data_IF_933339897291
#
_entry.id   IF_933339897291
#
_cell.length_a   1.000
_cell.length_b   1.000
_cell.length_c   1.000
_cell.angle_alpha   90.00
_cell.angle_beta   90.00
_cell.angle_gamma   90.00
#
_symmetry.space_group_name_H-M   'P 1'
#
loop_
_entity.id
_entity.type
_entity.pdbx_description
1 polymer ?
#
# COMPACT_ATOMS: atom_id res chain seq x y z
N UNK A 1 -10.34 -9.96 -1.95
CA UNK A 1 -8.74 -11.01 -2.08
C UNK A 1 -9.80 -12.57 -1.77
N UNK A 2 -9.67 -13.12 -3.16
CA UNK A 2 -10.06 -14.43 -3.10
C UNK A 2 -10.03 -15.56 -2.06
N UNK A 3 -11.08 -16.23 -1.84
CA UNK A 3 -10.89 -17.12 -0.66
C UNK A 3 -10.03 -18.01 -1.30
N UNK A 4 -9.37 -18.49 -2.73
CA UNK A 4 -7.88 -19.35 -3.46
C UNK A 4 -6.88 -17.98 -3.10
N UNK A 5 -7.18 -16.80 -3.46
CA UNK A 5 -5.98 -16.05 -3.47
C UNK A 5 -5.45 -15.96 -1.60
N UNK A 6 -6.37 -16.20 -0.58
CA UNK A 6 -5.64 -15.91 0.70
C UNK A 6 -5.05 -17.15 1.22
N UNK A 7 -5.78 -18.21 0.72
CA UNK A 7 -4.83 -19.39 1.16
C UNK A 7 -3.38 -19.75 0.19
N UNK A 8 -3.49 -19.27 -0.77
CA UNK A 8 -2.62 -19.47 -1.44
C UNK A 8 -1.52 -18.18 -1.11
N UNK A 9 -2.05 -16.90 -0.76
CA UNK A 9 -1.13 -16.07 -0.01
C UNK A 9 -0.90 -16.15 1.65
N UNK A 10 -1.48 -17.39 2.53
CA UNK A 10 -0.83 -17.55 3.61
C UNK A 10 0.26 -19.02 3.19
N UNK A 11 -0.25 -19.75 2.38
CA UNK A 11 1.05 -20.82 1.73
C UNK A 11 1.66 -20.45 1.52
N UNK A 12 2.37 -18.99 0.82
CA UNK A 12 2.95 -18.58 0.52
C UNK A 12 3.74 -17.63 1.54
N UNK A 13 3.45 -17.51 2.37
CA UNK A 13 3.70 -16.78 3.68
C UNK A 13 4.82 -18.21 4.58
N UNK A 14 4.30 -18.65 4.33
CA UNK A 14 4.57 -20.16 5.14
C UNK A 14 6.08 -20.63 4.67
N UNK A 15 6.25 -21.33 3.00
CA UNK A 15 7.38 -20.99 2.80
C UNK A 15 8.41 -20.20 2.59
N UNK A 16 7.68 -18.69 2.58
CA UNK A 16 8.98 -17.51 2.56
C UNK A 16 9.48 -17.72 4.00
N UNK A 17 8.45 -17.97 5.13
CA UNK A 17 9.48 -18.50 6.51
C UNK A 17 10.38 -19.13 6.45
N UNK A 18 10.55 -19.97 5.54
CA UNK A 18 12.04 -20.90 5.64
C UNK A 18 13.10 -20.72 4.18
N UNK A 19 13.08 -19.16 3.65
CA UNK A 19 13.76 -18.98 3.19
C UNK A 19 14.96 -18.20 3.89
N UNK A 20 16.16 -18.60 3.11
CA UNK A 20 17.24 -17.84 4.39
C UNK A 20 17.40 -16.01 3.75
N UNK A 21 18.32 -15.67 4.96
CA UNK A 21 17.88 -14.38 4.60
C UNK A 21 18.81 -13.41 3.44
N UNK A 22 19.46 -14.49 2.40
CA UNK A 22 19.66 -14.11 1.13
C UNK A 22 18.94 -14.03 0.21
N UNK A 23 18.01 -15.17 -0.10
CA UNK A 23 16.90 -15.55 -0.54
C UNK A 23 15.96 -14.74 -0.25
N UNK A 24 15.34 -14.43 1.13
CA UNK A 24 14.22 -13.95 1.39
C UNK A 24 14.08 -12.68 0.97
N UNK A 25 15.62 -11.78 0.96
CA UNK A 25 15.52 -10.37 0.59
C UNK A 25 15.38 -10.16 -0.97
N UNK A 26 16.09 -11.58 -2.10
CA UNK A 26 16.00 -11.60 -2.99
C UNK A 26 14.50 -11.51 -3.74
N UNK A 27 13.90 -12.39 -3.23
CA UNK A 27 11.92 -12.77 -2.93
C UNK A 27 11.66 -11.17 -2.70
N UNK A 28 11.76 -10.77 -1.67
CA UNK A 28 11.24 -9.91 -1.57
C UNK A 28 11.38 -8.18 -2.04
N UNK A 29 12.62 -8.24 -2.93
CA UNK A 29 12.82 -7.13 -3.94
C UNK A 29 11.70 -7.31 -5.26
N UNK A 30 11.90 -9.01 -5.11
CA UNK A 30 11.15 -9.62 -6.88
C UNK A 30 9.68 -9.40 -6.50
N UNK A 31 9.09 -9.72 -5.49
CA UNK A 31 7.48 -9.59 -5.33
C UNK A 31 6.98 -7.99 -4.94
N UNK A 32 7.93 -7.11 -4.35
CA UNK A 32 7.56 -5.94 -4.80
C UNK A 32 7.63 -4.94 -5.89
N UNK A 33 8.65 -5.79 -6.84
CA UNK A 33 8.40 -5.12 -8.33
C UNK A 33 7.42 -5.86 -9.33
N UNK A 34 6.81 -7.26 -8.85
CA UNK A 34 5.69 -7.92 -9.77
C UNK A 34 4.48 -7.18 -9.01
N UNK A 35 4.19 -6.84 -8.01
CA UNK A 35 3.08 -6.07 -7.49
C UNK A 35 2.50 -4.79 -8.28
N UNK A 36 3.52 -3.99 -9.11
CA UNK A 36 2.97 -3.44 -9.73
C UNK A 36 3.15 -3.28 -11.30
N UNK A 37 3.29 -4.62 -11.81
CA UNK A 37 3.84 -4.80 -12.94
C UNK A 37 2.04 -5.03 -13.64
N UNK A 38 1.08 -4.71 -13.10
CA UNK A 38 -0.34 -4.81 -13.68
C UNK A 38 -0.92 -5.61 -14.44
N UNK A 39 -0.32 -7.21 -13.64
CA UNK A 39 -0.75 -8.36 -13.37
C UNK A 39 -1.79 -8.54 -12.42
N UNK A 40 -3.00 -9.60 -12.61
CA UNK A 40 -4.04 -9.63 -11.10
C UNK A 40 -3.32 -10.35 -10.03
N UNK A 41 -4.29 -10.17 -9.01
CA UNK A 41 -3.65 -10.54 -7.82
C UNK A 41 -3.60 -11.70 -7.72
N UNK A 42 -3.89 -12.25 -8.43
CA UNK A 42 -4.01 -14.32 -8.04
C UNK A 42 -2.92 -14.33 -8.86
N UNK A 43 -2.48 -13.70 -10.20
CA UNK A 43 -1.40 -14.15 -10.75
C UNK A 43 -0.07 -14.05 -9.86
N UNK A 44 -0.20 -12.64 -9.64
CA UNK A 44 0.84 -12.51 -8.64
C UNK A 44 1.37 -13.41 -7.55
N UNK A 45 0.15 -14.04 -6.78
CA UNK A 45 0.53 -14.82 -6.07
C UNK A 45 0.80 -16.50 -6.52
N UNK A 46 0.03 -16.63 -7.96
CA UNK A 46 0.90 -17.64 -8.25
C UNK A 46 2.04 -17.53 -8.69
N UNK A 47 2.52 -16.74 -9.18
CA UNK A 47 4.48 -16.42 -9.41
C UNK A 47 5.00 -16.06 -8.33
N UNK A 48 4.57 -15.99 -7.06
CA UNK A 48 4.96 -15.70 -5.53
C UNK A 48 4.96 -17.10 -5.29
N UNK A 49 4.31 -17.90 -5.62
CA UNK A 49 3.99 -19.60 -5.01
C UNK A 49 5.32 -20.46 -5.89
N UNK A 50 4.98 -19.91 -7.43
CA UNK A 50 6.43 -20.52 -8.27
C UNK A 50 7.83 -20.51 -7.75
N UNK A 51 8.01 -19.60 -7.63
CA UNK A 51 9.47 -18.18 -7.17
C UNK A 51 9.62 -19.24 -5.69
N UNK A 52 8.82 -19.17 -4.86
CA UNK A 52 8.92 -19.83 -3.60
C UNK A 52 9.09 -21.31 -3.44
N UNK A 53 8.67 -22.54 -4.49
CA UNK A 53 9.39 -23.45 -4.82
C UNK A 53 10.40 -23.35 -5.67
N UNK A 54 10.71 -23.10 -6.23
CA UNK A 54 11.96 -22.82 -6.64
C UNK A 54 12.74 -21.81 -6.10
N UNK A 55 12.91 -21.51 -5.25
CA UNK A 55 13.98 -20.89 -4.49
C UNK A 55 14.54 -21.92 -3.20
N UNK A 56 13.56 -22.72 -3.02
CA UNK A 56 13.16 -23.62 -1.65
C UNK A 56 14.43 -24.81 -2.48
N UNK A 57 13.59 -25.13 -3.63
CA UNK A 57 14.26 -26.33 -4.27
C UNK A 57 16.26 -25.61 -4.52
N UNK A 58 15.97 -25.10 -4.80
CA UNK A 58 17.51 -24.09 -5.21
C UNK A 58 18.63 -24.01 -3.82
N UNK A 59 17.62 -23.72 -2.38
CA UNK A 59 18.82 -23.15 -1.40
C UNK A 59 18.42 -24.70 -1.17
N UNK A 60 18.24 -26.31 -1.12
CA UNK A 60 18.61 -27.08 -0.35
C UNK A 60 19.71 -27.57 -1.88
N UNK A 61 19.74 -27.18 -2.83
CA UNK A 61 21.14 -27.66 -3.22
C UNK A 61 21.91 -26.76 -3.33
N UNK A 62 21.91 -25.72 -2.27
CA UNK A 62 22.88 -24.47 -1.65
C UNK A 62 23.26 -23.77 -2.70
N UNK A 63 22.41 -23.17 -3.56
CA UNK A 63 22.24 -22.29 -4.45
C UNK A 63 21.38 -21.16 -4.10
N UNK A 64 21.42 -19.92 -4.90
CA UNK A 64 20.94 -18.69 -4.47
C UNK A 64 20.30 -18.59 -5.30
N UNK A 65 18.95 -17.43 -4.84
CA UNK A 65 17.64 -17.31 -5.94
C UNK A 65 18.35 -16.33 -7.19
N UNK A 66 19.35 -15.51 -6.59
CA UNK A 66 20.26 -14.79 -7.79
C UNK A 66 20.77 -15.38 -8.70
N UNK A 67 21.79 -16.43 -8.63
CA UNK A 67 22.33 -17.64 -9.09
C UNK A 67 21.26 -18.31 -10.41
N UNK A 68 20.43 -18.70 -9.52
CA UNK A 68 19.22 -19.62 -10.81
C UNK A 68 18.56 -18.54 -11.50
N UNK A 69 18.68 -17.14 -10.79
CA UNK A 69 17.89 -15.74 -11.84
C UNK A 69 18.62 -15.28 -12.87
N UNK A 70 20.22 -16.11 -12.99
CA UNK A 70 21.03 -15.60 -13.74
C UNK A 70 22.47 -14.60 -13.63
N UNK A 71 21.62 -14.03 -12.42
CA UNK A 71 22.46 -12.95 -11.57
C UNK A 71 21.74 -11.55 -11.91
N UNK A 72 20.93 -11.29 -12.74
CA UNK A 72 19.72 -10.55 -12.99
C UNK A 72 18.34 -10.57 -12.40
N UNK A 73 18.07 -10.44 -11.27
CA UNK A 73 16.75 -10.42 -10.97
C UNK A 73 15.64 -9.55 -11.45
N UNK A 74 16.37 -8.41 -12.27
CA UNK A 74 14.83 -7.23 -12.97
C UNK A 74 14.00 -7.99 -14.51
N UNK A 75 15.66 -8.37 -14.91
CA UNK A 75 15.49 -9.10 -16.18
C UNK A 75 14.63 -10.38 -16.52
N UNK A 76 14.88 -11.14 -15.22
CA UNK A 76 14.17 -12.30 -14.98
C UNK A 76 12.59 -11.87 -14.58
N UNK A 77 12.46 -11.17 -13.87
CA UNK A 77 10.99 -10.54 -13.58
C UNK A 77 10.21 -9.93 -14.89
N UNK A 78 10.97 -9.10 -15.68
CA UNK A 78 10.66 -9.01 -16.85
C UNK A 78 10.54 -9.58 -17.89
N UNK A 79 11.03 -10.63 -17.89
CA UNK A 79 10.54 -12.15 -18.27
C UNK A 79 9.43 -12.94 -18.11
N UNK A 80 8.91 -12.69 -17.00
CA UNK A 80 8.14 -13.61 -16.44
C UNK A 80 6.72 -12.36 -16.62
N UNK A 81 6.88 -11.50 -16.44
CA UNK A 81 6.04 -10.10 -16.95
C UNK A 81 5.69 -10.78 -17.80
N UNK A 82 6.22 -10.63 -18.64
CA UNK A 82 5.80 -10.72 -20.40
C UNK A 82 5.43 -11.70 -20.89
N UNK A 83 5.35 -12.99 -20.33
CA UNK A 83 4.76 -13.98 -20.58
C UNK A 83 3.59 -14.23 -19.82
N UNK A 84 2.82 -13.74 -19.38
CA UNK A 84 1.26 -13.35 -18.45
C UNK A 84 0.81 -12.33 -18.99
N UNK A 85 -0.38 -12.52 -19.33
CA UNK A 85 -1.60 -12.07 -19.81
C UNK A 85 -1.74 -10.57 -18.87
N UNK A 86 -1.90 -9.38 -19.35
CA UNK A 86 -2.11 -8.36 -18.84
C UNK A 86 -3.83 -8.43 -17.76
N UNK A 87 -3.54 -7.68 -16.49
CA UNK A 87 -4.49 -7.50 -16.22
C UNK A 87 -5.71 -6.92 -16.97
N UNK A 88 -7.13 -7.02 -16.99
CA UNK A 88 -8.41 -6.73 -17.54
C UNK A 88 -8.39 -5.09 -17.28
N UNK A 89 -8.73 -4.02 -18.09
CA UNK A 89 -9.20 -2.73 -17.65
C UNK A 89 -10.18 -2.83 -16.38
N UNK A 90 -10.60 -3.81 -16.76
CA UNK A 90 -12.27 -3.75 -15.41
C UNK A 90 -11.83 -4.21 -14.19
N UNK A 91 -10.69 -5.19 -14.53
CA UNK A 91 -10.16 -5.59 -12.69
C UNK A 91 -9.67 -4.63 -12.53
N UNK A 92 -8.41 -4.04 -12.87
CA UNK A 92 -7.20 -2.76 -12.69
C UNK A 92 -8.98 -2.01 -11.82
N UNK A 93 -9.67 -1.11 -12.68
CA UNK A 93 -10.64 -0.12 -12.58
C UNK A 93 -11.18 -0.68 -11.04
N UNK A 94 -11.65 -1.68 -10.59
CA UNK A 94 -12.14 -2.66 -9.45
C UNK A 94 -11.14 -1.96 -8.35
N UNK A 95 -9.86 -2.77 -8.66
CA UNK A 95 -8.76 -2.67 -7.75
C UNK A 95 -8.42 -1.40 -7.22
N UNK A 96 -8.47 -0.27 -8.01
CA UNK A 96 -8.14 0.89 -7.77
C UNK A 96 -9.38 1.45 -7.05
N UNK A 97 -10.22 1.40 -7.17
CA UNK A 97 -11.42 1.49 -6.63
C UNK A 97 -11.85 1.09 -5.52
N UNK A 98 -11.68 -0.40 -5.26
CA UNK A 98 -11.22 -0.86 -3.83
C UNK A 98 -10.33 0.30 -3.11
N UNK A 99 -9.43 0.32 -3.29
CA UNK A 99 -7.84 0.92 -2.89
C UNK A 99 -8.43 2.36 -2.78
N UNK A 100 -8.65 2.69 -3.44
CA UNK A 100 -10.05 4.59 -3.11
C UNK A 100 -10.78 4.54 -1.73
N UNK A 101 -11.79 3.11 -1.88
CA UNK A 101 -12.72 3.15 -1.05
C UNK A 101 -11.79 3.02 0.50
N UNK A 102 -10.73 2.01 0.39
CA UNK A 102 -10.27 1.55 1.20
C UNK A 102 -9.47 2.70 2.19
N UNK A 103 -8.51 3.33 1.79
CA UNK A 103 -8.37 4.96 1.89
C UNK A 103 -8.40 5.87 2.57
N UNK A 104 -10.21 5.97 1.71
CA UNK A 104 -10.66 7.21 2.62
C UNK A 104 -11.59 6.52 3.55
N UNK A 105 -12.27 5.04 3.69
CA UNK A 105 -12.50 4.86 5.04
C UNK A 105 -11.86 4.88 5.85
N UNK A 106 -10.25 4.75 5.56
CA UNK A 106 -9.50 4.89 6.92
C UNK A 106 -8.85 6.05 7.26
N UNK A 107 -8.63 6.96 6.45
CA UNK A 107 -8.51 9.14 6.77
C UNK A 107 -9.84 8.79 7.16
N UNK A 108 -11.14 8.37 7.29
CA UNK A 108 -12.76 9.20 7.57
C UNK A 108 -12.53 8.80 8.88
N UNK A 109 -11.88 6.94 9.42
CA UNK A 109 -11.84 6.42 11.00
C UNK A 109 -10.71 7.71 11.81
N UNK A 110 -9.36 7.72 10.75
CA UNK A 110 -8.55 8.60 11.42
C UNK A 110 -9.27 9.79 11.93
N UNK A 111 -9.53 10.61 11.28
CA UNK A 111 -10.33 12.04 11.18
C UNK A 111 -11.67 11.59 12.26
N UNK A 112 -12.28 10.97 12.25
CA UNK A 112 -13.36 10.66 13.56
C UNK A 112 -12.52 10.55 15.18
N UNK A 113 -11.32 9.69 14.97
CA UNK A 113 -10.82 9.34 16.21
C UNK A 113 -9.80 10.37 16.74
N UNK A 114 -9.72 11.38 15.59
CA UNK A 114 -8.59 12.50 16.13
C UNK A 114 -9.52 13.58 16.06
N UNK A 115 -10.76 13.83 16.13
CA UNK A 115 -11.80 14.85 16.33
C UNK A 115 -12.35 15.61 17.48
N UNK A 116 -11.98 16.66 17.32
CA UNK A 116 -12.74 17.40 18.73
C UNK A 116 -13.44 16.79 19.17
N UNK A 117 -14.79 15.98 18.26
CA UNK A 117 -15.77 15.80 18.75
C UNK A 117 -16.01 14.58 19.44
N UNK A 118 -14.78 13.83 19.02
CA UNK A 118 -14.33 12.74 20.09
C UNK A 118 -13.88 12.99 21.02
N UNK A 119 -13.60 13.60 21.63
CA UNK A 119 -12.74 14.12 23.01
C UNK A 119 -14.23 14.76 23.71
N UNK A 120 -15.06 15.25 23.08
CA UNK A 120 -15.69 15.90 23.39
C UNK A 120 -17.24 15.27 23.81
N UNK A 121 -17.30 14.22 23.47
CA UNK A 121 -18.42 12.98 23.51
C UNK A 121 -17.51 12.09 24.77
N UNK A 122 -16.57 11.67 24.65
CA UNK A 122 -15.73 10.67 26.00
C UNK A 122 -15.93 11.73 27.37
N UNK A 123 -15.70 13.22 27.21
CA UNK A 123 -16.16 13.68 27.93
C UNK A 123 -17.11 13.75 28.84
N UNK A 124 -18.65 14.18 27.64
CA UNK A 124 -19.99 13.86 27.65
C UNK A 124 -20.16 12.81 28.42
N UNK A 125 -19.60 11.58 28.45
CA UNK A 125 -20.16 10.14 28.58
C UNK A 125 -19.43 10.34 30.54
N UNK A 126 -18.69 10.92 30.67
CA UNK A 126 -18.31 10.83 31.76
C UNK A 126 -18.51 12.01 32.81
N UNK A 127 -19.12 13.52 32.51
CA UNK A 127 -20.23 14.44 32.67
C UNK A 127 -21.25 14.48 32.71
N UNK A 128 -21.96 13.78 31.84
CA UNK A 128 -23.42 13.22 31.71
C UNK A 128 -23.89 14.46 30.76
N UNK A 129 -23.29 15.52 30.66
CA UNK A 129 -23.39 16.49 28.81
C UNK A 129 -23.90 16.31 27.89
N UNK A 130 -24.88 16.98 26.91
CA UNK A 130 -25.35 16.03 25.51
C UNK A 130 -24.45 17.53 24.85
N UNK A 131 -23.24 16.85 24.37
CA UNK A 131 -22.57 17.87 23.41
C UNK A 131 -23.48 17.98 22.00
N UNK A 132 -23.48 18.77 21.37
CA UNK A 132 -23.64 18.82 19.34
C UNK A 132 -22.58 18.59 19.18
N UNK A 133 -22.69 16.90 18.07
CA UNK A 133 -21.44 16.25 17.83
C UNK A 133 -21.67 16.49 16.32
N UNK A 134 -21.46 17.49 15.49
CA UNK A 134 -21.06 17.57 14.57
C UNK A 134 -19.83 17.40 13.69
N UNK A 135 -19.18 16.37 13.05
CA UNK A 135 -18.16 16.42 12.06
C UNK A 135 -18.16 18.00 11.00
N UNK A 136 -17.61 18.28 10.96
CA UNK A 136 -17.40 19.42 9.97
C UNK A 136 -16.26 19.04 8.89
N UNK A 137 -16.62 18.81 7.78
CA UNK A 137 -15.61 18.69 6.14
C UNK A 137 -15.25 19.89 5.74
N UNK A 138 -14.04 20.20 5.48
CA UNK A 138 -13.88 21.58 4.68
C UNK A 138 -12.96 20.98 3.53
N UNK A 139 -12.67 22.39 3.12
CA UNK A 139 -11.92 22.45 1.89
C UNK A 139 -10.33 21.95 1.73
N UNK A 140 -10.35 22.23 3.24
CA UNK A 140 -8.56 21.87 3.73
C UNK A 140 -8.44 20.13 3.91
N UNK A 141 -9.58 19.29 4.34
CA UNK A 141 -9.81 18.15 4.74
C UNK A 141 -9.38 17.43 3.01
N UNK A 142 -10.43 18.24 2.24
CA UNK A 142 -10.25 17.18 0.98
C UNK A 142 -8.37 17.46 -0.15
N UNK A 143 -8.09 18.60 0.25
CA UNK A 143 -6.83 19.12 -0.17
C UNK A 143 -6.20 17.86 0.38
N UNK A 144 -5.83 18.19 1.85
CA UNK A 144 -4.82 17.16 2.67
C UNK A 144 -5.15 15.81 2.04
N UNK A 145 -6.64 14.89 1.74
CA UNK A 145 -6.82 13.58 1.35
C UNK A 145 -6.31 13.43 0.35
N UNK A 146 -6.29 14.33 -0.62
CA UNK A 146 -5.57 14.13 -2.19
C UNK A 146 -4.11 14.51 -1.59
N UNK A 147 -3.65 14.82 -1.17
CA UNK A 147 -2.02 14.77 -1.21
C UNK A 147 -1.11 13.56 -0.27
N UNK A 148 -2.12 13.50 0.77
CA UNK A 148 -1.73 12.06 1.60
C UNK A 148 -1.91 10.63 0.22
N UNK A 149 -3.23 10.53 -0.28
CA UNK A 149 -3.35 9.43 -1.33
C UNK A 149 -2.42 9.86 -2.41
N UNK A 150 -1.97 10.61 -3.44
CA UNK A 150 -0.91 11.03 -3.91
C UNK A 150 0.63 11.07 -3.52
N UNK A 151 0.80 11.22 -2.31
CA UNK A 151 2.30 10.92 -1.72
C UNK A 151 2.03 9.24 -1.33
N UNK A 152 0.89 8.58 -1.31
CA UNK A 152 1.17 7.23 -0.69
C UNK A 152 1.07 6.18 -1.89
N UNK A 153 0.83 7.01 -3.08
CA UNK A 153 0.65 6.16 -4.30
C UNK A 153 2.11 6.60 -4.73
N UNK A 154 2.95 7.92 -4.85
CA UNK A 154 4.30 7.74 -5.01
C UNK A 154 5.39 7.14 -4.68
N UNK A 155 4.87 6.82 -3.03
CA UNK A 155 5.99 6.07 -2.30
C UNK A 155 6.08 4.57 -2.90
N UNK A 156 4.65 4.49 -3.40
CA UNK A 156 4.55 2.73 -3.64
C UNK A 156 5.44 2.32 -5.21
N UNK A 157 4.94 3.64 -5.81
CA UNK A 157 5.60 3.34 -7.56
C UNK A 157 7.08 3.71 -7.28
N UNK A 158 7.39 4.52 -6.32
CA UNK A 158 8.94 4.74 -6.19
C UNK A 158 9.80 3.45 -5.49
N UNK A 159 9.21 3.18 -4.36
CA UNK A 159 9.97 1.64 -4.09
C UNK A 159 9.84 0.54 -4.86
N UNK A 160 8.81 0.06 -5.30
CA UNK A 160 8.53 -0.64 -6.74
C UNK A 160 9.12 -0.55 -8.02
N UNK A 161 9.46 0.74 -7.90
CA UNK A 161 10.34 1.24 -9.36
C UNK A 161 11.87 0.93 -8.76
N UNK A 162 12.65 0.78 -7.58
CA UNK A 162 13.63 1.04 -7.21
C UNK A 162 13.82 -0.34 -6.79
N UNK A 163 12.66 -1.56 -6.38
CA UNK A 163 13.09 -2.63 -5.69
C UNK A 163 14.46 -3.00 -5.70
N UNK A 164 14.96 -3.58 -6.66
CA UNK A 164 16.21 -3.91 -6.73
C UNK A 164 17.45 -3.11 -6.76
N UNK A 165 17.20 -1.89 -6.62
CA UNK A 165 18.21 -0.50 -5.80
C UNK A 165 18.07 -0.28 -4.42
N UNK A 166 17.53 -0.55 -4.04
CA UNK A 166 17.23 -0.30 -2.36
C UNK A 166 18.36 -0.81 -1.30
N UNK A 167 18.72 -0.32 -0.11
CA UNK A 167 19.44 -0.79 0.60
C UNK A 167 19.23 -2.48 1.20
N UNK A 168 18.28 -3.04 0.71
CA UNK A 168 17.97 -4.28 1.44
C UNK A 168 18.73 -5.79 0.29
N UNK A 169 18.81 -5.08 -1.06
CA UNK A 169 19.38 -6.07 -1.69
C UNK A 169 20.84 -5.84 -1.44
N UNK A 170 21.99 -6.55 -1.29
CA UNK A 170 23.29 -6.79 -0.86
C UNK A 170 23.89 -6.04 -2.20
N UNK A 171 24.13 -4.89 -1.80
CA UNK A 171 25.06 -4.65 -2.97
C UNK A 171 26.54 -4.59 -3.04
N UNK A 172 26.94 -5.17 -4.12
CA UNK A 172 28.28 -5.51 -3.76
C UNK A 172 29.06 -3.72 -4.07
N UNK A 173 30.21 -4.45 -2.84
CA UNK A 173 30.53 -3.61 -2.13
C UNK A 173 31.89 -1.98 -2.91
N UNK A 174 31.27 -1.97 -3.84
CA UNK A 174 31.67 -0.52 -4.68
C UNK A 174 31.13 0.89 -3.74
N UNK A 175 31.90 1.10 -3.49
CA UNK A 175 31.64 2.79 -3.08
C UNK A 175 30.43 3.59 -3.28
N UNK A 176 29.37 3.01 -2.55
CA UNK A 176 28.37 3.97 -3.21
C UNK A 176 28.66 5.92 -2.49
N UNK A 177 28.51 6.32 -4.41
CA UNK A 177 28.92 7.79 -3.93
C UNK A 177 28.25 8.21 -3.22
N UNK A 178 28.93 9.68 -2.43
CA UNK A 178 28.29 10.41 -1.46
C UNK A 178 27.74 10.78 -2.12
N UNK A 179 27.66 11.16 -3.10
CA UNK A 179 26.44 11.95 -4.13
C UNK A 179 24.86 11.34 -4.47
N UNK A 180 25.20 10.33 -4.56
CA UNK A 180 23.97 9.17 -4.78
C UNK A 180 23.17 9.80 -2.93
N UNK A 181 24.14 9.27 -1.82
CA UNK A 181 23.28 9.26 -0.69
C UNK A 181 22.49 11.03 -0.54
N UNK A 182 23.30 11.79 -1.12
CA UNK A 182 22.76 12.96 -0.66
C UNK A 182 21.56 13.42 -1.55
N UNK A 183 21.63 13.05 -2.90
CA UNK A 183 20.70 12.78 -3.68
C UNK A 183 19.00 12.19 -3.06
N UNK A 184 19.38 11.31 -2.42
CA UNK A 184 18.30 10.63 -1.86
C UNK A 184 17.75 11.01 -1.00
N UNK A 185 18.43 11.87 0.20
CA UNK A 185 18.18 12.81 1.18
C UNK A 185 17.53 14.18 0.74
N UNK A 186 18.00 14.46 -0.23
CA UNK A 186 17.53 15.92 -1.18
C UNK A 186 15.67 15.63 -1.66
N UNK A 187 15.63 14.57 -2.22
CA UNK A 187 14.32 13.90 -2.29
C UNK A 187 13.33 14.25 -1.51
N UNK A 188 13.94 13.27 -0.19
CA UNK A 188 13.32 13.00 1.24
C UNK A 188 12.36 14.23 2.12
N UNK A 189 13.79 14.79 2.07
CA UNK A 189 13.87 16.31 2.68
C UNK A 189 12.53 17.25 1.29
N UNK A 190 13.08 17.09 0.46
CA UNK A 190 11.76 18.03 -0.37
C UNK A 190 10.43 17.40 -0.37
N UNK A 191 10.30 16.29 -0.31
CA UNK A 191 8.85 15.69 -0.26
C UNK A 191 8.62 15.83 1.32
N UNK A 192 9.27 16.27 2.11
CA UNK A 192 8.80 16.63 3.56
C UNK A 192 8.31 17.68 3.69
N UNK A 193 9.21 18.81 2.98
CA UNK A 193 8.78 20.14 2.83
C UNK A 193 7.29 20.16 2.02
N UNK A 194 7.45 19.49 0.72
CA UNK A 194 5.87 19.78 0.25
C UNK A 194 5.01 19.60 0.90
N UNK A 195 5.08 18.30 2.11
CA UNK A 195 3.66 17.89 2.66
C UNK A 195 3.31 18.83 3.91
N UNK A 196 4.45 19.53 4.48
CA UNK A 196 4.96 20.12 5.30
C UNK A 196 4.02 21.86 4.94
N UNK A 197 4.07 22.70 3.35
CA UNK A 197 3.42 23.45 2.98
C UNK A 197 1.94 22.75 2.52
N UNK A 198 1.63 21.32 2.44
CA UNK A 198 0.09 20.93 2.01
C UNK A 198 -0.35 21.67 3.26
N UNK A 199 0.36 20.62 4.42
CA UNK A 199 -0.29 21.33 5.88
C UNK A 199 -1.11 22.14 5.85
N UNK A 200 0.08 23.73 6.03
CA UNK A 200 0.25 24.91 5.91
C UNK A 200 -1.04 25.67 5.31
N UNK A 201 -1.28 25.02 3.96
CA UNK A 201 -2.02 25.29 2.89
C UNK A 201 -3.21 25.01 3.49
N UNK A 202 -4.02 23.84 3.89
CA UNK A 202 -4.56 22.84 4.48
C UNK A 202 -5.37 23.47 5.42
N UNK A 203 -4.81 23.95 6.40
CA UNK A 203 -5.21 24.64 7.57
C UNK A 203 -5.59 26.04 7.17
N UNK A 204 -4.92 26.62 6.33
CA UNK A 204 -5.62 28.08 5.89
C UNK A 204 -7.11 27.98 5.20
N UNK A 205 -7.59 26.86 4.81
CA UNK A 205 -8.61 25.83 3.72
C UNK A 205 -9.65 25.69 4.86
N UNK A 206 -9.09 25.14 5.88
CA UNK A 206 -10.39 25.04 7.00
C UNK A 206 -11.20 25.75 7.66
N UNK A 207 -11.41 27.11 6.97
CA UNK A 207 -12.31 28.42 7.48
C UNK A 207 -13.35 27.78 6.38
N UNK A 208 -13.40 27.66 5.06
CA UNK A 208 -14.25 26.76 3.86
C UNK A 208 -14.71 25.32 4.32
N UNK A 209 -16.16 25.66 4.60
CA UNK A 209 -16.88 24.43 4.96
C UNK A 209 -17.77 24.43 3.91
N UNK A 210 -17.52 22.79 3.60
CA UNK A 210 -18.34 22.27 2.42
C UNK A 210 -19.62 21.41 3.59
N UNK A 211 -19.52 21.03 4.13
CA UNK A 211 -20.65 19.88 4.53
C UNK A 211 -20.18 19.80 6.15
N UNK A 212 -21.47 19.85 6.96
CA UNK A 212 -21.67 19.14 8.39
C UNK A 212 -22.01 18.30 8.17
N UNK A 213 -21.52 16.76 9.09
CA UNK A 213 -22.69 15.71 9.02
C UNK A 213 -22.19 15.09 10.67
N UNK A 214 -23.63 14.89 11.34
CA UNK A 214 -23.52 14.33 11.91
C UNK A 214 -22.72 13.23 12.79
N UNK A 215 -21.97 13.28 13.78
CA UNK A 215 -20.86 12.06 14.20
C UNK A 215 -21.43 10.97 13.94
N UNK A 216 -23.14 10.71 13.98
CA UNK A 216 -23.22 9.40 14.40
C UNK A 216 -23.70 8.64 12.35
N UNK A 217 -24.20 10.24 11.81
CA UNK A 217 -24.06 9.58 10.05
C UNK A 217 -22.65 9.51 9.68
N UNK A 218 -21.48 10.27 9.99
CA UNK A 218 -20.29 9.99 9.57
C UNK A 218 -19.75 8.65 9.70
N UNK A 219 -19.87 8.44 11.11
CA UNK A 219 -19.29 6.65 11.52
C UNK A 219 -20.34 5.84 10.72
N UNK A 220 -21.52 6.63 10.23
CA UNK A 220 -22.19 4.89 9.30
C UNK A 220 -21.55 4.91 7.87
N UNK A 221 -21.07 6.45 7.33
CA UNK A 221 -20.25 6.10 6.04
C UNK A 221 -19.45 5.71 5.78
N UNK A 222 -18.49 5.42 7.03
CA UNK A 222 -17.02 5.29 7.15
C UNK A 222 -17.16 3.46 7.38
N UNK A 223 -18.11 3.14 8.44
CA UNK A 223 -18.68 1.73 8.09
C UNK A 223 -18.89 0.79 6.84
N UNK A 224 -20.14 1.81 6.28
CA UNK A 224 -20.64 1.43 5.05
C UNK A 224 -19.59 1.36 3.79
N UNK A 225 -18.20 2.32 4.46
CA UNK A 225 -17.05 1.83 2.84
C UNK A 225 -16.44 0.53 3.74
N UNK A 226 -15.97 0.67 4.39
CA UNK A 226 -15.61 -0.69 4.69
C UNK A 226 -16.33 -2.15 4.72
N UNK A 227 -17.83 -1.83 4.72
CA UNK A 227 -18.61 -2.94 4.04
C UNK A 227 -18.51 -2.91 2.58
N UNK A 228 -18.55 -2.26 2.02
CA UNK A 228 -17.90 -2.08 0.62
C UNK A 228 -16.76 -2.31 0.13
N UNK A 229 -15.90 -2.21 0.71
CA UNK A 229 -14.54 -3.08 0.68
C UNK A 229 -14.67 -4.40 0.54
N UNK A 230 -15.22 -4.88 1.63
CA UNK A 230 -15.39 -6.32 2.03
C UNK A 230 -16.29 -7.08 0.83
N UNK A 231 -17.22 -6.31 0.52
CA UNK A 231 -18.66 -6.78 -0.67
C UNK A 231 -17.58 -7.16 -1.88
N UNK A 232 -16.65 -5.80 -2.23
CA UNK A 232 -15.77 -5.51 -3.41
C UNK A 232 -14.70 -6.99 -3.36
N UNK A 233 -13.93 -7.40 -2.15
CA UNK A 233 -13.04 -8.39 -2.17
C UNK A 233 -13.80 -9.61 -2.30
N UNK A 234 -15.18 -9.85 -2.05
CA UNK A 234 -15.69 -11.22 -2.00
C UNK A 234 -16.46 -11.11 -3.43
N UNK A 235 -16.61 -9.96 -4.62
CA UNK A 235 -16.91 -10.17 -5.92
C UNK A 235 -16.03 -10.78 -6.29
N UNK A 236 -14.65 -10.71 -6.83
CA UNK A 236 -13.36 -11.18 -7.42
C UNK A 236 -13.37 -12.71 -7.02
N UNK A 237 -14.20 -13.27 -6.42
CA UNK A 237 -14.56 -14.69 -5.96
C UNK A 237 -14.78 -15.44 -6.87
N UNK A 238 -15.98 -14.86 -7.62
CA UNK A 238 -17.33 -15.45 -8.50
C UNK A 238 -16.71 -15.54 -9.88
N UNK A 239 -15.94 -14.77 -10.89
CA UNK A 239 -15.70 -14.65 -11.55
C UNK A 239 -14.36 -15.18 -12.33
N UNK A 240 -13.96 -16.34 -11.68
CA UNK A 240 -12.62 -16.93 -12.08
C UNK A 240 -13.22 -18.50 -11.60
#
# INVERSE_FOLDING_TARGET
MNKRVKELNRLNNEMDGKLNEENRTAMTDMVCYIRVAGISENRQEEVRNDLLSMTLDAQERGESLREIAGGDLQGFCDQIIASLPPAGVGERVLEALDTLVLCTAVLGAVKLALSPETYYLIRALVTGSRPELSIVITLGDLLQYAAVTAAACGIVLYIAKNAFSLPGGRMDGKEKSRKKIWRRFGIGCGAALLMALVLLVSARLDHYTIVSVNMLGFLCIVALMFAVHKILNMREVKEN
#
